data_IF_898510485407
#
_entry.id   IF_898510485407
#
_cell.length_a   1.000
_cell.length_b   1.000
_cell.length_c   1.000
_cell.angle_alpha   90.00
_cell.angle_beta   90.00
_cell.angle_gamma   90.00
#
_symmetry.space_group_name_H-M   'P 1'
#
loop_
_entity.id
_entity.type
_entity.pdbx_description
1 polymer ?
#
# COMPACT_ATOMS: atom_id res chain seq x y z
N UNK A 1 -24.17 31.46 4.23
CA UNK A 1 -23.27 30.65 5.32
C UNK A 1 -23.85 29.16 4.74
N UNK A 2 -22.92 28.67 3.60
CA UNK A 2 -23.21 27.08 3.67
C UNK A 2 -22.79 26.46 4.87
N UNK A 3 -24.25 25.46 4.90
CA UNK A 3 -23.95 24.64 6.40
C UNK A 3 -22.68 23.50 5.55
N UNK A 4 -21.63 23.77 6.67
CA UNK A 4 -20.09 22.91 6.19
C UNK A 4 -20.84 22.04 6.74
N UNK A 5 -21.42 20.61 6.29
CA UNK A 5 -21.57 19.25 6.49
C UNK A 5 -20.23 18.94 7.72
N UNK A 6 -20.07 18.92 8.56
CA UNK A 6 -19.06 18.75 9.86
C UNK A 6 -18.48 17.22 9.18
N UNK A 7 -17.18 17.62 8.67
CA UNK A 7 -16.68 16.20 8.54
C UNK A 7 -15.74 15.54 9.43
N UNK A 8 -16.47 13.92 9.15
CA UNK A 8 -16.46 13.16 10.31
C UNK A 8 -15.81 11.97 10.13
N UNK A 9 -14.97 11.86 9.53
CA UNK A 9 -14.45 10.24 8.70
C UNK A 9 -13.32 9.82 9.91
N UNK A 10 -12.94 8.67 9.84
CA UNK A 10 -11.79 7.88 10.37
C UNK A 10 -10.98 6.80 9.28
N UNK A 11 -10.31 7.21 9.48
CA UNK A 11 -9.63 6.57 8.05
C UNK A 11 -7.89 5.45 8.14
N UNK A 12 -7.92 4.35 8.64
CA UNK A 12 -6.55 3.46 8.84
C UNK A 12 -5.93 3.50 7.38
N UNK A 13 -4.92 3.33 7.00
CA UNK A 13 -4.07 2.82 6.30
C UNK A 13 -3.05 1.35 6.74
N UNK A 14 -3.23 0.62 5.95
CA UNK A 14 -2.87 -0.67 6.14
C UNK A 14 -1.69 -1.31 5.13
N UNK A 15 -0.38 -1.13 5.71
CA UNK A 15 0.57 -1.22 4.67
C UNK A 15 1.08 -2.21 4.65
N UNK A 16 1.10 -3.33 3.47
CA UNK A 16 1.55 -4.44 3.51
C UNK A 16 3.22 -4.03 3.52
N UNK A 17 3.98 -4.43 4.26
CA UNK A 17 5.61 -4.31 4.61
C UNK A 17 6.53 -5.96 4.47
N UNK A 18 5.60 -6.30 3.71
CA UNK A 18 5.76 -8.23 4.11
C UNK A 18 7.18 -7.82 2.23
N UNK A 19 8.17 -9.03 1.97
CA UNK A 19 9.03 -9.28 1.21
C UNK A 19 9.31 -8.38 0.07
N UNK A 20 8.50 -8.84 -0.17
CA UNK A 20 8.24 -8.66 -1.76
C UNK A 20 7.94 -6.91 -1.96
N UNK A 21 7.77 -6.27 -1.15
CA UNK A 21 8.07 -5.00 -1.18
C UNK A 21 9.46 -4.23 -1.40
N UNK A 22 10.30 -5.14 -0.79
CA UNK A 22 11.93 -5.01 -1.18
C UNK A 22 11.94 -4.66 -2.55
N UNK A 23 11.24 -5.47 -3.22
CA UNK A 23 11.85 -5.42 -5.10
C UNK A 23 12.06 -4.10 -5.84
N UNK A 24 13.00 -3.95 -6.22
CA UNK A 24 13.31 -3.18 -6.55
C UNK A 24 12.29 -2.60 -8.23
N UNK A 25 12.24 -1.62 -8.25
CA UNK A 25 11.25 -0.95 -9.32
C UNK A 25 11.96 -0.95 -10.57
N UNK A 26 11.63 -1.86 -11.43
CA UNK A 26 12.32 -1.88 -12.94
C UNK A 26 11.98 -0.83 -13.72
N UNK A 27 13.05 0.11 -13.52
CA UNK A 27 12.58 1.91 -14.44
C UNK A 27 12.66 1.52 -16.26
N UNK A 28 12.40 0.20 -16.66
CA UNK A 28 12.34 0.28 -17.95
C UNK A 28 11.43 0.30 -19.09
N UNK A 29 10.69 1.26 -18.22
CA UNK A 29 9.48 1.90 -19.12
C UNK A 29 10.08 3.44 -19.72
N UNK A 30 11.12 4.20 -19.39
CA UNK A 30 11.60 5.19 -19.79
C UNK A 30 12.87 5.28 -20.90
N UNK A 31 12.73 4.98 -21.86
CA UNK A 31 13.56 4.90 -23.14
C UNK A 31 14.03 3.93 -23.50
N UNK A 32 13.01 3.01 -24.52
CA UNK A 32 13.48 2.44 -25.59
C UNK A 32 14.12 2.81 -26.94
N UNK A 33 14.09 4.16 -27.21
CA UNK A 33 14.68 5.04 -27.89
C UNK A 33 15.83 5.84 -27.39
N UNK A 34 16.72 4.61 -26.77
CA UNK A 34 18.39 5.04 -26.18
C UNK A 34 19.07 3.68 -26.92
N UNK A 35 18.52 3.09 -27.22
CA UNK A 35 19.51 1.47 -27.98
C UNK A 35 20.34 1.42 -29.18
N UNK A 36 20.04 2.66 -29.87
CA UNK A 36 20.69 2.19 -30.73
C UNK A 36 22.34 2.89 -30.17
N UNK A 37 22.98 2.23 -30.35
CA UNK A 37 25.04 2.45 -29.88
C UNK A 37 25.24 3.73 -31.69
N UNK A 38 25.76 4.35 -31.63
CA UNK A 38 26.11 5.49 -32.87
C UNK A 38 27.11 4.22 -33.39
N UNK A 39 27.28 4.50 -34.85
CA UNK A 39 28.58 3.43 -34.99
C UNK A 39 29.84 4.54 -35.34
N UNK A 40 29.96 5.47 -34.97
CA UNK A 40 30.85 6.26 -34.80
C UNK A 40 31.73 6.32 -33.87
N UNK A 41 33.43 5.85 -33.89
CA UNK A 41 34.05 5.40 -32.62
C UNK A 41 33.76 6.32 -31.78
N UNK A 42 33.94 7.87 -32.13
CA UNK A 42 34.01 8.86 -31.33
C UNK A 42 33.10 8.90 -30.34
N UNK A 43 31.70 9.28 -31.20
CA UNK A 43 30.26 9.34 -30.60
C UNK A 43 30.03 8.21 -29.66
N UNK A 44 30.66 6.65 -29.80
CA UNK A 44 30.46 5.61 -29.15
C UNK A 44 31.34 5.74 -28.31
N UNK A 45 32.13 6.44 -28.13
CA UNK A 45 33.20 6.71 -26.86
C UNK A 45 32.36 7.99 -25.28
N UNK A 46 31.43 8.75 -25.95
CA UNK A 46 30.71 10.00 -25.46
C UNK A 46 29.80 9.09 -24.92
N UNK A 47 28.96 8.53 -25.80
CA UNK A 47 27.46 7.55 -25.17
C UNK A 47 27.93 6.49 -24.08
N UNK A 48 29.42 6.24 -24.36
CA UNK A 48 29.38 5.15 -22.87
C UNK A 48 30.33 6.19 -21.72
N UNK A 49 30.07 7.03 -21.77
CA UNK A 49 30.54 8.02 -20.62
C UNK A 49 29.61 8.49 -19.73
N UNK A 50 28.24 8.72 -20.89
CA UNK A 50 27.21 9.56 -20.52
C UNK A 50 26.23 8.07 -19.59
N UNK A 51 26.22 6.96 -20.44
CA UNK A 51 25.49 5.83 -19.83
C UNK A 51 25.91 5.14 -18.49
N UNK A 52 28.00 5.79 -18.38
CA UNK A 52 28.47 5.54 -17.08
C UNK A 52 27.80 6.09 -15.81
N UNK A 53 27.65 7.50 -16.33
CA UNK A 53 27.17 8.23 -15.42
C UNK A 53 25.67 8.44 -15.21
N UNK A 54 25.16 7.57 -16.09
CA UNK A 54 23.92 7.28 -15.66
C UNK A 54 23.40 6.22 -15.13
N UNK A 55 24.11 5.51 -15.30
CA UNK A 55 24.26 3.73 -14.87
C UNK A 55 24.58 4.06 -12.96
N UNK A 56 25.18 5.39 -12.45
CA UNK A 56 25.50 5.53 -11.05
C UNK A 56 24.41 7.12 -10.50
N UNK A 57 23.05 6.89 -11.33
CA UNK A 57 21.93 7.85 -11.31
C UNK A 57 21.07 7.15 -10.89
N UNK A 58 20.76 5.86 -11.37
CA UNK A 58 19.60 4.72 -11.25
C UNK A 58 19.93 4.42 -9.61
N UNK A 59 19.15 5.35 -8.93
CA UNK A 59 18.45 5.22 -7.74
C UNK A 59 17.46 3.91 -7.54
N UNK A 60 17.81 2.57 -7.64
CA UNK A 60 17.08 1.49 -7.36
C UNK A 60 16.11 1.82 -6.28
N UNK A 61 14.57 2.36 -6.57
CA UNK A 61 13.70 2.63 -5.70
C UNK A 61 13.22 1.45 -5.28
N UNK A 62 12.77 1.04 -4.46
CA UNK A 62 11.28 -0.24 -4.02
C UNK A 62 10.87 0.34 -3.81
N UNK A 63 9.47 -0.85 -3.80
CA UNK A 63 8.14 -0.41 -4.31
C UNK A 63 7.63 0.05 -2.26
N UNK A 64 8.30 -0.27 -1.26
CA UNK A 64 7.87 0.51 -0.01
C UNK A 64 8.64 2.07 0.00
N UNK A 65 9.41 2.12 -0.91
CA UNK A 65 10.07 3.74 -0.83
C UNK A 65 8.82 4.32 -1.46
N UNK A 66 8.08 4.42 -2.24
CA UNK A 66 7.29 4.51 -3.02
C UNK A 66 5.95 4.92 -2.12
N UNK A 67 5.61 3.66 -1.14
CA UNK A 67 5.00 3.72 0.06
C UNK A 67 4.49 4.54 0.82
N UNK A 68 5.84 4.86 0.82
CA UNK A 68 6.30 5.93 2.12
C UNK A 68 5.92 7.22 1.92
N UNK A 69 6.52 7.79 0.32
CA UNK A 69 6.14 8.67 -0.42
C UNK A 69 4.68 9.13 -0.09
N UNK A 70 4.27 7.89 -0.74
CA UNK A 70 2.68 8.10 -0.78
C UNK A 70 1.72 8.21 0.42
N UNK A 71 2.39 7.95 1.92
CA UNK A 71 1.77 8.44 2.96
C UNK A 71 2.29 9.42 3.31
N UNK A 72 3.16 9.62 3.26
CA UNK A 72 3.66 11.37 3.38
C UNK A 72 2.52 12.17 2.66
N UNK A 73 2.70 12.44 1.20
CA UNK A 73 1.82 13.38 0.76
C UNK A 73 0.26 13.27 1.60
N UNK A 74 -0.25 11.84 1.65
CA UNK A 74 -1.40 11.76 2.46
C UNK A 74 -1.58 12.25 3.68
N UNK A 75 -0.72 12.08 4.74
CA UNK A 75 -0.76 13.02 5.62
C UNK A 75 -0.82 13.89 5.45
N UNK A 76 0.04 14.98 5.31
CA UNK A 76 -0.21 16.48 5.18
C UNK A 76 -1.49 16.66 4.21
N UNK A 77 -2.33 15.71 3.26
CA UNK A 77 -3.23 15.77 2.93
C UNK A 77 -4.54 15.88 4.02
N UNK A 78 -4.16 14.60 5.14
CA UNK A 78 -5.64 14.69 5.95
C UNK A 78 -5.31 15.34 7.39
N UNK A 79 -3.86 16.07 7.33
CA UNK A 79 -3.88 16.88 8.17
C UNK A 79 -4.32 18.18 7.66
N UNK A 80 -4.48 19.09 6.72
CA UNK A 80 -5.00 19.80 6.31
C UNK A 80 -6.49 20.13 6.36
N UNK A 81 -6.99 18.92 6.03
CA UNK A 81 -8.33 18.81 6.21
C UNK A 81 -9.04 17.98 7.27
N UNK A 82 -8.73 17.89 8.46
CA UNK A 82 -8.58 17.11 10.08
C UNK A 82 -9.21 16.02 10.10
N UNK A 83 -9.85 15.05 9.47
CA UNK A 83 -9.59 13.83 9.59
C UNK A 83 -8.95 13.07 9.96
N UNK A 84 -9.56 12.05 11.01
CA UNK A 84 -8.88 10.95 12.53
C UNK A 84 -8.27 10.10 11.08
N UNK A 85 -7.02 9.92 11.45
CA UNK A 85 -6.35 8.24 10.90
C UNK A 85 -5.29 7.48 10.91
N UNK A 86 -4.97 6.65 10.59
CA UNK A 86 -4.16 5.86 11.21
C UNK A 86 -3.12 5.40 10.30
N UNK A 87 -2.03 4.87 10.58
CA UNK A 87 -1.27 4.22 9.76
C UNK A 87 -0.63 3.08 10.42
N UNK A 88 -0.74 1.84 9.57
CA UNK A 88 -0.07 0.76 10.09
C UNK A 88 0.51 -0.58 9.22
N UNK A 89 1.73 -0.46 9.67
CA UNK A 89 2.18 -1.99 8.86
C UNK A 89 1.44 -3.32 9.38
N UNK A 90 1.80 -4.49 8.41
CA UNK A 90 1.87 -5.45 8.76
C UNK A 90 2.81 -6.70 7.59
N UNK A 91 2.76 -7.51 8.79
CA UNK A 91 4.08 -8.53 8.12
C UNK A 91 3.51 -10.15 8.76
N UNK A 92 4.28 -10.96 8.37
CA UNK A 92 3.79 -12.42 9.06
C UNK A 92 4.77 -13.19 8.91
N UNK A 93 4.55 -14.84 9.41
CA UNK A 93 5.21 -15.88 9.62
C UNK A 93 4.53 -16.84 9.83
N UNK A 94 3.14 -17.04 9.20
CA UNK A 94 2.43 -18.09 9.52
C UNK A 94 1.77 -17.83 10.05
N UNK A 95 0.55 -18.81 11.06
CA UNK A 95 -0.45 -18.13 11.77
C UNK A 95 -0.38 -18.10 13.12
N UNK A 96 1.05 -18.34 13.91
CA UNK A 96 1.33 -18.27 14.84
C UNK A 96 2.32 -17.17 15.41
N UNK A 97 2.63 -16.40 14.31
CA UNK A 97 3.43 -14.91 13.87
C UNK A 97 2.95 -13.63 12.97
N UNK A 98 1.90 -13.55 13.34
CA UNK A 98 1.34 -12.13 12.61
C UNK A 98 1.89 -11.05 13.05
N UNK A 99 2.06 -10.20 12.59
CA UNK A 99 3.30 -8.98 12.87
C UNK A 99 2.43 -7.88 12.56
N UNK A 100 1.75 -6.82 13.99
CA UNK A 100 1.19 -5.35 13.27
C UNK A 100 1.97 -4.34 14.11
N UNK A 101 2.23 -3.45 13.35
CA UNK A 101 3.17 -2.36 13.64
C UNK A 101 2.05 -1.08 13.41
N UNK A 102 2.02 0.13 14.60
CA UNK A 102 1.64 1.24 14.81
C UNK A 102 2.77 2.31 14.51
N UNK A 103 2.48 3.07 13.31
CA UNK A 103 3.20 3.84 12.39
C UNK A 103 2.77 5.21 13.62
N UNK A 104 1.27 5.56 13.33
CA UNK A 104 0.72 5.55 14.15
C UNK A 104 -0.34 5.61 14.27
N UNK A 105 -1.09 5.78 15.70
CA UNK A 105 -2.65 5.22 15.94
C UNK A 105 -3.70 6.35 15.49
N UNK A 106 -4.68 6.00 15.53
CA UNK A 106 -5.87 6.48 15.30
C UNK A 106 -6.12 8.50 16.09
N UNK A 107 -6.26 7.70 17.36
CA UNK A 107 -6.05 8.86 18.56
C UNK A 107 -4.92 9.30 18.83
N UNK A 108 -3.73 9.06 17.76
CA UNK A 108 -2.32 9.88 18.50
C UNK A 108 -2.11 11.38 17.34
N UNK A 109 -2.01 12.08 17.45
CA UNK A 109 -1.01 13.56 17.09
C UNK A 109 0.49 13.16 16.40
N UNK A 110 -0.39 13.42 15.06
CA UNK A 110 1.06 13.66 14.50
C UNK A 110 2.29 14.29 14.87
N UNK A 111 3.36 13.95 14.84
CA UNK A 111 4.63 14.89 15.65
C UNK A 111 5.95 13.97 15.32
N UNK A 112 7.07 14.32 15.16
CA UNK A 112 8.36 14.43 14.96
C UNK A 112 9.13 12.40 15.26
N UNK A 113 7.70 11.79 16.49
CA UNK A 113 8.12 10.49 16.80
C UNK A 113 7.32 9.84 15.56
N UNK A 114 6.41 10.14 15.01
CA UNK A 114 5.48 9.54 13.96
C UNK A 114 6.47 9.49 12.48
N UNK A 115 7.07 10.83 12.29
CA UNK A 115 8.10 11.05 11.41
C UNK A 115 8.97 9.40 11.29
N UNK A 116 9.65 9.93 12.22
CA UNK A 116 10.71 8.90 12.33
C UNK A 116 10.62 7.42 12.55
N UNK A 117 9.11 7.27 12.89
CA UNK A 117 8.53 5.60 12.62
C UNK A 117 8.27 5.70 11.22
N UNK A 118 7.78 6.48 10.33
CA UNK A 118 7.50 6.14 9.00
C UNK A 118 8.81 5.63 8.12
N UNK A 119 9.99 7.01 8.42
CA UNK A 119 11.75 6.85 8.46
C UNK A 119 11.73 4.99 8.40
N UNK A 120 11.76 4.59 9.06
CA UNK A 120 11.98 3.33 9.63
C UNK A 120 11.36 1.92 9.13
N UNK A 121 10.16 2.19 7.93
CA UNK A 121 9.40 1.61 7.18
C UNK A 121 10.46 0.83 6.64
N UNK A 122 10.17 -0.53 6.73
CA UNK A 122 10.95 -1.57 5.82
C UNK A 122 10.46 -2.50 5.68
N UNK A 123 11.10 -3.42 4.68
CA UNK A 123 10.47 -4.56 4.24
C UNK A 123 10.95 -5.56 5.54
N UNK A 124 10.27 -6.95 5.83
CA UNK A 124 10.04 -7.76 6.50
C UNK A 124 9.66 -9.58 6.20
N UNK A 125 8.84 -9.88 6.95
CA UNK A 125 8.43 -11.39 6.74
C UNK A 125 7.78 -11.44 5.25
N UNK A 126 6.82 -12.24 5.44
CA UNK A 126 5.47 -12.86 4.58
C UNK A 126 3.93 -11.76 4.74
N UNK A 127 2.92 -11.94 3.98
CA UNK A 127 2.24 -10.94 4.00
C UNK A 127 0.76 -11.88 4.85
N UNK A 128 0.15 -11.46 5.92
CA UNK A 128 -0.49 -12.54 6.27
C UNK A 128 -2.29 -10.94 7.12
N UNK A 129 -3.15 -10.89 6.09
CA UNK A 129 -3.91 -9.60 5.92
C UNK A 129 -5.23 -9.77 6.64
N UNK A 130 -5.70 -11.29 6.92
CA UNK A 130 -7.06 -11.59 7.69
C UNK A 130 -6.86 -11.08 9.27
N UNK A 131 -5.85 -11.16 9.98
CA UNK A 131 -5.68 -11.07 11.29
C UNK A 131 -5.54 -8.99 11.13
N UNK A 132 -4.46 -8.76 10.38
CA UNK A 132 -4.42 -7.25 10.34
C UNK A 132 -5.30 -6.25 9.98
N UNK A 133 -6.41 -6.72 9.31
CA UNK A 133 -8.10 -6.32 8.95
C UNK A 133 -8.67 -6.17 10.20
N UNK A 134 -9.11 -7.62 10.41
CA UNK A 134 -9.69 -7.86 11.71
C UNK A 134 -8.83 -6.98 12.97
N UNK A 135 -7.73 -6.65 13.29
CA UNK A 135 -7.53 -5.78 13.75
C UNK A 135 -7.35 -4.42 13.99
N UNK A 136 -7.00 -4.02 12.89
CA UNK A 136 -7.60 -2.90 11.93
C UNK A 136 -9.31 -2.05 12.19
N UNK A 137 -10.03 -3.05 12.12
CA UNK A 137 -11.55 -3.02 12.64
C UNK A 137 -11.63 -3.05 13.41
N UNK A 138 -11.23 -3.64 14.50
CA UNK A 138 -11.25 -3.44 16.06
C UNK A 138 -11.27 -1.95 16.30
N UNK A 139 -9.68 -2.00 15.89
CA UNK A 139 -9.33 -0.06 16.23
C UNK A 139 -10.53 1.01 15.95
N UNK A 140 -11.08 0.50 14.61
CA UNK A 140 -11.51 1.62 13.67
C UNK A 140 -12.89 1.29 14.53
N UNK A 141 -13.81 0.16 14.83
CA UNK A 141 -15.08 0.40 15.55
C UNK A 141 -14.77 1.14 16.69
N UNK A 142 -13.66 1.21 17.42
CA UNK A 142 -14.14 2.11 18.61
C UNK A 142 -14.34 3.20 18.51
N UNK A 143 -14.28 4.15 17.31
CA UNK A 143 -14.39 5.22 16.92
C UNK A 143 -15.73 5.98 16.61
N UNK A 144 -16.09 7.02 17.27
CA UNK A 144 -17.29 7.88 16.85
C UNK A 144 -17.54 8.19 15.92
N UNK A 145 -16.58 7.77 14.75
CA UNK A 145 -16.73 8.69 13.14
C UNK A 145 -18.00 8.55 12.44
N UNK A 146 -18.52 9.03 12.08
CA UNK A 146 -19.82 8.78 10.69
C UNK A 146 -19.38 8.13 9.45
N UNK A 147 -18.59 8.18 9.35
CA UNK A 147 -17.40 7.61 7.75
C UNK A 147 -16.48 6.65 8.72
N UNK A 148 -16.27 5.61 8.72
CA UNK A 148 -15.09 4.70 8.76
C UNK A 148 -14.51 4.14 7.30
N UNK A 149 -13.44 4.16 6.78
CA UNK A 149 -13.28 3.76 5.96
C UNK A 149 -11.47 2.61 5.79
N UNK A 150 -11.38 1.98 5.30
CA UNK A 150 -10.16 1.46 5.59
C UNK A 150 -9.49 1.12 4.02
N UNK A 151 -8.31 1.27 4.37
CA UNK A 151 -7.47 1.14 3.11
C UNK A 151 -6.41 0.34 3.34
N UNK A 152 -6.50 -0.54 2.31
CA UNK A 152 -5.15 -1.89 2.42
C UNK A 152 -4.03 -1.58 1.13
N UNK A 153 -3.28 -1.07 1.80
CA UNK A 153 -2.09 -0.85 0.58
C UNK A 153 -1.38 -1.82 0.61
N UNK A 154 -1.24 -2.72 -0.84
CA UNK A 154 -0.44 -4.51 -0.73
C UNK A 154 0.61 -4.43 -2.44
N UNK A 155 1.51 -4.90 -2.59
CA UNK A 155 1.86 -5.12 -3.62
C UNK A 155 1.73 -6.09 -4.14
N UNK A 156 1.29 -7.22 -3.28
CA UNK A 156 0.62 -8.58 -3.87
C UNK A 156 -0.27 -9.26 -3.36
N UNK A 157 -0.36 -10.71 -3.77
CA UNK A 157 -1.57 -11.77 -3.09
C UNK A 157 -0.87 -12.08 -1.44
N UNK A 158 -2.57 -12.22 -0.95
CA UNK A 158 -2.07 -12.74 0.22
C UNK A 158 -1.17 -14.27 0.01
N UNK A 159 -0.43 -13.82 0.62
CA UNK A 159 0.49 -15.45 0.96
C UNK A 159 1.71 -15.26 2.28
N UNK A 160 1.43 -16.38 3.01
CA UNK A 160 1.84 -16.66 4.37
C UNK A 160 2.16 -18.52 4.61
N UNK A 161 2.99 -18.44 5.27
CA UNK A 161 3.43 -20.16 5.57
C UNK A 161 2.31 -20.53 6.50
N UNK A 162 2.33 -21.77 5.92
CA UNK A 162 0.69 -22.51 6.87
C UNK A 162 -0.49 -22.11 6.11
N UNK A 163 -0.25 -21.38 5.14
CA UNK A 163 -1.39 -21.51 4.34
C UNK A 163 -1.44 -22.81 3.29
N UNK A 164 -0.52 -23.26 3.45
CA UNK A 164 -0.01 -24.40 2.76
C UNK A 164 -0.28 -25.89 3.44
N UNK A 165 -1.06 -26.52 2.50
CA UNK A 165 -1.53 -28.04 2.87
C UNK A 165 -1.60 -28.29 1.15
N UNK A 166 -0.49 -29.20 0.66
CA UNK A 166 -0.91 -29.33 -1.02
C UNK A 166 -2.38 -29.38 -1.81
N UNK A 167 -2.00 -28.25 -2.77
CA UNK A 167 -3.13 -28.18 -4.15
C UNK A 167 -4.09 -27.19 -3.97
N UNK A 168 -4.49 -26.98 -2.53
CA UNK A 168 -5.69 -25.99 -2.41
C UNK A 168 -5.50 -24.57 -1.64
N UNK A 169 -4.43 -24.29 -1.86
CA UNK A 169 -3.45 -23.73 -1.03
C UNK A 169 -3.73 -21.78 -1.05
N UNK A 170 -3.85 -21.77 -2.17
CA UNK A 170 -3.91 -19.94 -2.81
C UNK A 170 -5.57 -19.24 -2.47
N UNK A 171 -6.29 -20.62 -2.29
CA UNK A 171 -7.93 -20.13 -1.99
C UNK A 171 -8.45 -19.88 -0.94
N UNK A 172 -7.34 -20.85 -0.06
CA UNK A 172 -7.77 -20.47 1.96
C UNK A 172 -7.49 -18.40 2.18
N UNK A 173 -6.29 -18.36 1.87
CA UNK A 173 -5.55 -17.27 1.74
C UNK A 173 -6.53 -15.85 1.88
N UNK A 174 -7.27 -16.05 0.66
CA UNK A 174 -8.11 -15.32 -0.50
C UNK A 174 -9.29 -15.25 0.21
N UNK A 175 -9.90 -16.57 0.60
CA UNK A 175 -11.09 -16.56 1.51
C UNK A 175 -10.79 -16.09 2.83
N UNK A 176 -10.24 -16.34 3.45
CA UNK A 176 -9.85 -15.73 4.89
C UNK A 176 -9.98 -14.20 4.80
N UNK A 177 -8.84 -13.46 4.02
CA UNK A 177 -9.09 -12.38 3.68
C UNK A 177 -10.11 -11.70 3.05
N UNK A 178 -10.69 -12.21 2.75
CA UNK A 178 -12.60 -12.13 1.93
C UNK A 178 -12.98 -12.09 3.36
N UNK A 179 -13.39 -12.82 4.26
CA UNK A 179 -14.05 -13.24 5.62
C UNK A 179 -13.90 -11.75 6.27
N UNK A 180 -12.44 -11.27 6.58
CA UNK A 180 -11.80 -10.49 7.42
C UNK A 180 -12.76 -9.33 6.70
N UNK A 181 -12.72 -8.58 5.97
CA UNK A 181 -13.15 -7.93 4.53
C UNK A 181 -14.88 -7.58 5.17
N UNK A 182 -15.49 -8.70 4.98
CA UNK A 182 -17.02 -8.95 5.23
C UNK A 182 -16.96 -8.78 6.77
N UNK A 183 -16.11 -9.14 7.82
CA UNK A 183 -16.72 -8.88 9.31
C UNK A 183 -16.54 -7.69 9.09
N UNK A 184 -15.34 -6.54 8.38
CA UNK A 184 -15.43 -4.98 8.59
C UNK A 184 -16.90 -4.81 8.17
N UNK A 185 -17.42 -5.05 7.13
CA UNK A 185 -18.19 -4.41 6.41
C UNK A 185 -19.50 -4.44 7.47
N UNK A 186 -19.41 -5.57 7.87
CA UNK A 186 -20.39 -6.06 8.69
C UNK A 186 -21.04 -4.85 9.95
N UNK A 187 -19.97 -4.26 10.45
CA UNK A 187 -19.73 -3.00 11.50
C UNK A 187 -20.08 -1.97 10.58
N UNK A 188 -19.87 -1.98 9.42
CA UNK A 188 -20.10 -0.34 8.87
C UNK A 188 -19.23 0.15 8.07
N UNK A 189 -17.55 -0.39 8.32
CA UNK A 189 -16.41 -0.04 7.74
C UNK A 189 -15.88 -0.17 6.51
N UNK A 190 -16.28 0.54 5.48
CA UNK A 190 -15.70 0.44 3.89
C UNK A 190 -14.60 0.12 4.06
N UNK A 191 -13.94 -0.63 3.42
CA UNK A 191 -12.55 -1.46 2.68
C UNK A 191 -12.43 -0.84 1.39
N UNK A 192 -10.75 -0.40 1.19
CA UNK A 192 -10.63 -0.24 -0.35
C UNK A 192 -9.48 -0.95 -0.54
N UNK A 193 -9.02 -1.64 -1.20
CA UNK A 193 -7.36 -1.85 -2.01
C UNK A 193 -7.01 -1.75 -3.09
N UNK A 194 -5.91 -1.10 -2.66
CA UNK A 194 -4.70 -0.73 -3.60
C UNK A 194 -3.73 -1.61 -3.82
N UNK A 195 -3.94 -1.69 -4.87
CA UNK A 195 -2.36 -2.87 -5.40
C UNK A 195 -1.28 -2.33 -6.51
N UNK A 196 -0.35 -3.04 -7.01
CA UNK A 196 0.20 -3.06 -8.08
C UNK A 196 0.76 -4.60 -9.02
N UNK A 197 0.07 -5.25 -8.17
CA UNK A 197 -0.15 -6.53 -8.51
C UNK A 197 -1.07 -7.01 -10.08
N UNK A 198 -0.44 -6.72 -11.21
CA UNK A 198 -1.28 -7.23 -12.68
C UNK A 198 -1.70 -8.11 -12.70
N UNK A 199 -1.28 -9.18 -11.85
CA UNK A 199 -1.78 -10.71 -12.20
C UNK A 199 -2.71 -10.81 -11.08
N UNK A 200 -2.93 -9.83 -10.60
CA UNK A 200 -3.92 -9.78 -9.56
C UNK A 200 -5.78 -9.67 -9.54
N UNK A 201 -6.12 -9.22 -11.10
CA UNK A 201 -7.53 -9.58 -11.00
C UNK A 201 -8.27 -10.33 -10.88
N UNK A 202 -7.81 -11.83 -10.63
CA UNK A 202 -8.23 -13.03 -10.46
C UNK A 202 -8.64 -13.55 -9.29
N UNK A 203 -8.00 -13.04 -8.45
CA UNK A 203 -8.10 -13.40 -6.63
C UNK A 203 -8.74 -12.23 -6.08
N UNK A 204 -7.99 -10.51 -6.38
CA UNK A 204 -9.11 -9.75 -5.83
C UNK A 204 -10.13 -9.76 -6.54
N UNK A 205 -10.97 -9.86 -7.34
CA UNK A 205 -12.32 -9.90 -7.57
C UNK A 205 -13.23 -10.68 -6.34
N UNK A 206 -12.30 -12.28 -6.35
CA UNK A 206 -12.92 -13.05 -5.23
C UNK A 206 -12.79 -12.46 -3.83
N UNK A 207 -11.11 -11.87 -3.32
CA UNK A 207 -11.06 -11.59 -2.15
C UNK A 207 -12.43 -10.12 -2.04
N UNK A 208 -12.48 -9.10 -2.77
CA UNK A 208 -12.91 -7.59 -2.62
C UNK A 208 -14.24 -7.85 -3.15
N UNK A 209 -15.44 -9.29 -3.61
CA UNK A 209 -16.16 -9.11 -3.91
C UNK A 209 -17.09 -8.07 -4.03
N UNK A 210 -17.77 -7.39 -3.23
CA UNK A 210 -18.51 -6.23 -2.98
C UNK A 210 -17.68 -5.04 -2.41
N UNK A 211 -16.43 -5.10 -2.18
CA UNK A 211 -15.52 -3.89 -2.00
C UNK A 211 -14.74 -3.16 -3.18
N UNK A 212 -14.78 -2.29 -2.70
CA UNK A 212 -13.43 -1.58 -4.21
C UNK A 212 -12.30 -1.74 -3.79
N UNK A 213 -11.68 -2.46 -5.36
CA UNK A 213 -10.28 -2.28 -5.47
C UNK A 213 -9.68 -1.72 -6.84
N UNK A 214 -8.53 -1.50 -6.75
CA UNK A 214 -7.47 -0.93 -8.06
C UNK A 214 -6.53 -1.28 -7.60
N UNK A 215 -6.17 -1.76 -9.13
CA UNK A 215 -4.79 -2.28 -9.69
C UNK A 215 -4.26 -1.40 -10.75
N UNK A 216 -2.74 -0.76 -9.84
CA UNK A 216 -1.87 0.09 -10.73
C UNK A 216 -0.83 -0.60 -11.30
N UNK A 217 -0.97 0.83 -13.22
CA UNK A 217 -0.03 -0.18 -14.09
C UNK A 217 1.37 0.06 -13.48
N UNK A 218 1.58 1.28 -12.96
CA UNK A 218 3.03 1.71 -12.61
C UNK A 218 2.47 1.74 -10.37
N UNK A 219 3.75 1.46 -9.65
CA UNK A 219 3.54 2.02 -8.43
C UNK A 219 3.88 3.33 -8.50
N UNK A 220 4.72 4.17 -9.11
CA UNK A 220 5.29 5.71 -9.74
C UNK A 220 3.53 6.19 -9.39
N UNK A 221 2.48 6.09 -9.63
CA UNK A 221 1.02 6.18 -9.78
C UNK A 221 0.59 6.42 -8.77
N UNK A 222 1.01 5.34 -7.48
CA UNK A 222 0.61 4.92 -6.44
C UNK A 222 -0.01 6.88 -5.39
N UNK A 223 0.86 7.70 -5.28
CA UNK A 223 1.03 8.80 -4.76
C UNK A 223 -0.56 9.97 -5.19
N UNK A 224 -0.40 10.17 -6.04
CA UNK A 224 -1.36 10.67 -6.89
C UNK A 224 -3.08 10.21 -6.66
N UNK A 225 -2.64 8.85 -7.14
CA UNK A 225 -4.01 7.88 -7.29
C UNK A 225 -4.76 7.58 -5.46
N UNK A 226 -4.15 7.38 -4.75
CA UNK A 226 -4.21 7.56 -3.33
C UNK A 226 -4.81 8.46 -2.89
N UNK A 227 -4.30 9.74 -3.18
CA UNK A 227 -4.85 11.20 -2.87
C UNK A 227 -6.13 11.24 -3.55
N UNK A 228 -6.55 10.85 -4.65
CA UNK A 228 -7.65 11.30 -5.73
C UNK A 228 -8.86 10.30 -5.26
N UNK A 229 -8.33 8.68 -4.57
CA UNK A 229 -8.65 7.99 -4.26
C UNK A 229 -9.83 8.26 -3.13
N UNK A 230 -8.91 9.01 -1.87
CA UNK A 230 -9.38 9.19 -0.88
C UNK A 230 -10.01 10.62 -1.11
N UNK A 231 -10.54 11.11 -1.59
CA UNK A 231 -11.47 12.41 -1.73
C UNK A 231 -12.23 11.77 -2.57
N UNK A 232 -12.60 10.90 -3.32
CA UNK A 232 -13.67 10.62 -3.77
C UNK A 232 -14.21 9.18 -3.04
N UNK A 233 -13.99 8.99 -2.28
CA UNK A 233 -14.52 8.04 -1.26
C UNK A 233 -15.32 8.78 -0.11
N UNK A 234 -14.55 9.72 0.14
CA UNK A 234 -15.05 10.81 1.54
C UNK A 234 -15.89 12.30 1.22
N UNK A 235 -15.39 12.57 -0.20
CA UNK A 235 -16.30 13.66 -0.35
C UNK A 235 -17.93 13.43 -1.10
#
# INVERSE_FOLDING_TARGET
>A
RLNKVQRDVAVPFLLDTSASTAEAIDDTRKNTDDWDAPDDPVEYMVWLRTRRGEAMRRSYKRIIDVEKEAIVLLINALEAIGDLYGIYGFSGYGRENVEFYTIKDLDENFSDRVKRRIDRIAPLHATRMGPAIRHTTYKLDKQDARTKLMFLISDGRPQDRGYSREGVEKEYAVHDTKMALDEAKNLGINAFALTVDKNGHDYLKTMCSDMGYEVLDDIYELPSRLLYLYKKLTM
#
